data_IF_118227899651
#
_entry.id   IF_118227899651
#
_cell.length_a   1.000
_cell.length_b   1.000
_cell.length_c   1.000
_cell.angle_alpha   90.00
_cell.angle_beta   90.00
_cell.angle_gamma   90.00
#
_symmetry.space_group_name_H-M   'P 1'
#
loop_
_entity.id
_entity.type
_entity.pdbx_description
1 polymer ?
#
# COMPACT_ATOMS: atom_id res chain seq x y z
N UNK A 1 1.44 4.38 -9.50
CA UNK A 1 2.59 4.04 -9.24
C UNK A 1 3.10 5.11 -9.02
N UNK A 2 4.07 5.53 -8.12
CA UNK A 2 4.90 6.93 -7.30
C UNK A 2 6.32 6.63 -6.78
N UNK A 3 7.48 6.75 -6.53
CA UNK A 3 8.72 6.55 -6.28
C UNK A 3 7.81 7.02 -4.49
N UNK A 4 8.83 5.88 -3.31
CA UNK A 4 8.23 5.78 -1.68
C UNK A 4 8.64 7.22 -1.32
N UNK A 5 9.64 8.04 -1.28
CA UNK A 5 9.39 9.35 -0.74
C UNK A 5 8.29 10.57 -0.86
N UNK A 6 7.63 10.35 -2.47
CA UNK A 6 6.42 11.05 -2.79
C UNK A 6 4.97 10.22 -2.23
N UNK A 7 5.25 9.04 -2.19
CA UNK A 7 4.42 8.68 -1.81
C UNK A 7 3.95 8.72 -0.44
N UNK A 8 5.16 8.22 0.90
CA UNK A 8 5.11 8.85 2.19
C UNK A 8 4.57 10.19 2.34
N UNK A 9 5.51 11.34 1.67
CA UNK A 9 5.12 12.88 1.63
C UNK A 9 3.50 12.76 1.39
N UNK A 10 2.85 12.27 0.38
CA UNK A 10 1.06 12.49 0.45
C UNK A 10 0.50 11.88 0.74
N UNK A 11 0.09 10.49 -0.02
CA UNK A 11 -0.88 9.72 0.16
C UNK A 11 -0.56 8.81 1.15
N UNK A 12 0.79 8.67 1.85
CA UNK A 12 1.29 7.82 2.92
C UNK A 12 0.81 6.33 2.44
N UNK A 13 1.50 5.24 3.53
CA UNK A 13 1.33 4.12 3.35
C UNK A 13 0.07 3.19 2.71
N UNK A 14 0.40 2.22 1.82
CA UNK A 14 -0.43 1.75 0.80
C UNK A 14 -0.91 0.58 1.37
N UNK A 15 -1.83 -0.30 0.80
CA UNK A 15 -2.58 -1.29 0.68
C UNK A 15 -1.60 -2.43 0.80
N UNK A 16 -1.85 -3.98 1.32
CA UNK A 16 -0.66 -4.91 1.11
C UNK A 16 -0.47 -5.57 -0.12
N UNK A 17 -1.42 -4.68 -1.49
CA UNK A 17 -1.04 -5.55 -2.52
C UNK A 17 -0.11 -4.35 -3.36
N UNK A 18 0.12 -3.20 -2.84
CA UNK A 18 1.31 -2.62 -3.65
C UNK A 18 2.27 -2.46 -2.36
N UNK A 19 2.88 -2.87 -1.35
CA UNK A 19 4.13 -2.43 -0.59
C UNK A 19 4.59 -4.39 0.09
N UNK A 20 5.07 -4.55 -0.50
CA UNK A 20 6.53 -5.92 0.15
C UNK A 20 7.02 -5.56 0.89
N UNK A 21 6.45 -6.94 2.43
CA UNK A 21 7.12 -6.84 3.49
C UNK A 21 8.73 -5.98 3.71
N UNK A 22 9.11 -5.27 4.59
CA UNK A 22 10.94 -4.96 4.75
C UNK A 22 11.25 -4.24 3.58
N UNK A 23 10.24 -3.98 2.22
CA UNK A 23 11.27 -3.05 1.13
C UNK A 23 11.69 -1.76 1.18
N UNK A 24 11.47 -0.95 1.82
CA UNK A 24 11.79 0.11 2.33
C UNK A 24 13.51 -0.03 3.34
N UNK A 25 13.09 -1.16 4.39
CA UNK A 25 14.44 -1.20 4.82
C UNK A 25 15.38 -1.84 4.58
N UNK A 26 15.14 -2.40 2.89
CA UNK A 26 16.05 -2.98 2.22
C UNK A 26 16.21 -1.70 0.87
N UNK A 27 15.33 -0.86 0.91
CA UNK A 27 16.23 0.94 0.29
C UNK A 27 15.30 0.49 -1.41
N UNK A 28 14.35 -0.56 -1.62
CA UNK A 28 13.51 -1.07 -2.68
C UNK A 28 12.66 0.04 -2.92
N UNK A 29 12.89 0.69 -4.13
CA UNK A 29 11.63 1.65 -4.66
C UNK A 29 11.07 1.18 -5.70
N UNK A 30 9.57 1.76 -6.37
CA UNK A 30 8.46 1.51 -7.32
C UNK A 30 9.18 1.37 -8.85
N UNK A 31 10.45 1.68 -8.74
CA UNK A 31 11.56 1.62 -10.02
C UNK A 31 12.30 0.35 -10.33
N UNK A 32 12.69 -0.23 -8.79
CA UNK A 32 13.22 -1.55 -8.83
C UNK A 32 12.42 -2.36 -9.10
N UNK A 33 11.28 -2.81 -9.15
CA UNK A 33 9.93 -3.86 -9.93
C UNK A 33 9.65 -3.67 -11.08
N UNK A 34 10.52 -2.43 -11.99
CA UNK A 34 10.81 -2.02 -13.04
C UNK A 34 12.11 -2.75 -13.63
N UNK A 35 12.94 -2.79 -13.15
CA UNK A 35 14.53 -3.13 -13.30
C UNK A 35 14.39 -4.61 -13.02
N UNK A 36 13.86 -5.22 -12.64
CA UNK A 36 13.75 -6.48 -12.62
C UNK A 36 12.74 -7.30 -13.62
N UNK A 37 12.12 -6.30 -14.29
CA UNK A 37 11.79 -6.94 -15.76
C UNK A 37 12.42 -6.90 -16.48
N UNK A 38 13.73 -6.22 -16.74
CA UNK A 38 14.87 -6.27 -17.50
C UNK A 38 14.92 -8.03 -17.99
N UNK A 39 15.14 -8.17 -18.93
CA UNK A 39 15.24 -7.22 -20.29
C UNK A 39 13.47 -7.09 -20.83
N UNK A 40 12.87 -7.51 -20.72
CA UNK A 40 11.22 -7.71 -20.95
C UNK A 40 10.59 -6.31 -21.11
N UNK A 41 10.52 -5.88 -22.23
CA UNK A 41 9.69 -4.62 -22.16
C UNK A 41 8.72 -4.08 -20.95
N UNK A 42 8.59 -2.69 -20.68
CA UNK A 42 7.50 -2.14 -19.64
C UNK A 42 7.32 -0.79 -20.04
N UNK A 43 6.08 -0.33 -20.27
CA UNK A 43 5.19 1.06 -20.30
C UNK A 43 4.47 0.76 -19.25
N UNK A 44 5.14 2.10 -18.53
CA UNK A 44 4.64 3.06 -17.82
C UNK A 44 3.15 3.82 -18.14
N UNK A 45 1.75 3.64 -17.72
CA UNK A 45 0.68 4.79 -17.85
C UNK A 45 0.55 5.34 -16.79
N UNK A 46 0.31 6.74 -17.15
CA UNK A 46 0.53 7.42 -15.60
C UNK A 46 -0.21 8.63 -15.93
N UNK A 47 -0.85 9.56 -15.56
CA UNK A 47 -1.91 10.56 -14.95
C UNK A 47 -1.35 12.03 -14.57
N UNK A 48 -0.98 12.83 -15.25
CA UNK A 48 -0.37 13.92 -14.06
C UNK A 48 -1.29 14.30 -12.99
N UNK A 49 -2.22 14.29 -12.59
CA UNK A 49 -3.65 14.97 -11.65
C UNK A 49 -3.96 13.79 -10.53
N UNK A 50 -3.40 12.20 -11.17
CA UNK A 50 -3.82 11.07 -9.97
C UNK A 50 -3.49 11.50 -8.58
N UNK A 51 -4.11 10.86 -7.85
CA UNK A 51 -3.50 10.59 -6.33
C UNK A 51 -2.12 10.38 -5.95
N UNK A 52 -1.16 9.34 -7.21
CA UNK A 52 -0.19 9.15 -7.88
C UNK A 52 0.58 10.00 -7.75
N UNK A 53 1.64 10.73 -7.38
CA UNK A 53 2.52 11.63 -7.67
C UNK A 53 3.52 11.90 -9.09
N UNK A 54 3.62 12.28 -9.68
CA UNK A 54 3.83 12.59 -11.24
C UNK A 54 5.25 12.55 -11.32
N UNK A 55 5.99 13.25 -10.80
CA UNK A 55 7.03 13.11 -10.38
C UNK A 55 7.93 12.51 -10.14
N UNK A 56 7.48 11.48 -8.79
CA UNK A 56 7.83 10.09 -8.52
C UNK A 56 7.43 9.21 -9.23
N UNK A 57 6.87 9.38 -10.30
CA UNK A 57 6.75 8.41 -11.26
C UNK A 57 7.82 8.58 -12.60
N UNK A 58 8.15 10.01 -12.93
CA UNK A 58 9.18 10.14 -13.62
C UNK A 58 10.54 10.34 -12.99
N UNK A 59 10.71 10.08 -11.97
CA UNK A 59 11.56 9.85 -10.84
C UNK A 59 12.34 8.31 -11.21
N UNK A 60 11.18 7.59 -10.74
CA UNK A 60 11.08 6.16 -11.29
C UNK A 60 11.45 5.43 -12.66
N UNK A 61 10.38 6.34 -13.55
CA UNK A 61 11.19 5.83 -15.04
C UNK A 61 12.89 6.14 -15.81
N UNK A 62 12.80 7.72 -14.68
CA UNK A 62 14.61 7.76 -15.38
C UNK A 62 15.61 6.85 -14.44
N UNK A 63 15.24 6.29 -13.43
CA UNK A 63 16.00 5.62 -12.69
C UNK A 63 16.15 3.98 -13.68
N UNK A 64 15.19 3.62 -14.06
CA UNK A 64 14.71 2.24 -14.77
C UNK A 64 15.32 2.14 -16.08
N UNK A 65 14.92 3.32 -16.80
CA UNK A 65 15.49 4.04 -18.29
C UNK A 65 16.88 3.87 -18.23
N UNK A 66 17.98 4.25 -17.01
CA UNK A 66 19.28 4.13 -17.01
C UNK A 66 19.78 2.91 -17.16
N UNK A 67 18.95 2.02 -16.12
CA UNK A 67 19.29 0.52 -16.43
C UNK A 67 19.19 0.48 -17.77
N UNK A 68 18.17 0.23 -18.33
CA UNK A 68 17.60 -0.29 -19.54
C UNK A 68 18.81 0.36 -20.67
N UNK A 69 19.20 1.24 -20.77
CA UNK A 69 19.44 2.04 -21.38
C UNK A 69 21.68 1.28 -21.47
N UNK A 70 21.89 1.25 -20.15
CA UNK A 70 22.88 0.74 -19.79
C UNK A 70 23.16 -1.28 -20.34
N UNK A 71 22.11 -1.91 -20.33
CA UNK A 71 22.05 -3.19 -21.61
C UNK A 71 22.17 -3.04 -22.87
N UNK A 72 21.82 -2.08 -23.37
CA UNK A 72 21.75 -1.47 -24.54
C UNK A 72 20.10 -1.50 -25.12
N UNK A 73 18.91 -2.22 -24.39
CA UNK A 73 17.92 -2.00 -24.00
C UNK A 73 17.01 -0.99 -23.46
N UNK A 74 17.64 0.61 -24.41
CA UNK A 74 16.95 1.16 -24.15
C UNK A 74 15.27 1.69 -24.37
N UNK A 75 15.00 1.16 -25.04
CA UNK A 75 13.87 1.33 -26.29
C UNK A 75 12.55 0.20 -25.45
N UNK A 76 12.99 -0.94 -24.61
CA UNK A 76 12.42 -1.28 -24.33
C UNK A 76 11.45 -1.00 -22.39
N UNK A 77 11.63 0.26 -22.08
CA UNK A 77 11.17 0.93 -20.95
C UNK A 77 10.88 2.32 -21.91
N UNK A 78 9.50 2.62 -21.07
CA UNK A 78 8.70 3.71 -21.92
C UNK A 78 8.01 4.53 -20.86
N UNK A 79 6.96 5.56 -20.79
CA UNK A 79 6.07 6.23 -20.42
C UNK A 79 5.44 7.05 -21.35
N UNK A 80 3.79 6.56 -20.68
CA UNK A 80 2.86 7.19 -21.55
C UNK A 80 2.18 8.29 -20.73
N UNK A 81 2.21 9.23 -20.51
CA UNK A 81 1.63 10.24 -19.59
C UNK A 81 0.52 11.09 -20.63
N UNK A 82 -0.97 11.21 -19.82
CA UNK A 82 -1.99 11.67 -20.24
C UNK A 82 -2.67 13.33 -19.08
N UNK A 83 -3.18 14.46 -19.37
CA UNK A 83 -3.20 15.14 -18.33
C UNK A 83 -4.67 14.72 -17.86
N UNK A 84 -4.89 14.48 -16.69
CA UNK A 84 -5.77 13.77 -16.59
C UNK A 84 -6.00 13.16 -15.09
N UNK A 85 -6.99 13.16 -14.44
CA UNK A 85 -7.14 12.71 -12.89
C UNK A 85 -7.06 10.75 -12.98
N UNK A 86 -6.74 10.08 -12.40
CA UNK A 86 -7.06 9.07 -12.18
C UNK A 86 -7.72 8.06 -13.07
N UNK A 87 -7.62 7.69 -14.08
CA UNK A 87 -8.31 6.81 -15.12
C UNK A 87 -6.66 6.00 -16.37
N UNK A 88 -8.08 5.10 -16.97
CA UNK A 88 -7.30 4.60 -18.22
C UNK A 88 -7.77 4.84 -19.72
N UNK A 89 -7.98 6.13 -19.81
CA UNK A 89 -8.48 6.30 -20.96
C UNK A 89 -7.88 6.20 -22.43
N UNK A 90 -8.28 6.78 -23.27
CA UNK A 90 -7.91 6.35 -25.22
C UNK A 90 -6.27 6.68 -25.51
N UNK A 91 -6.28 7.58 -24.72
CA UNK A 91 -4.72 7.94 -24.96
C UNK A 91 -3.79 6.76 -24.89
N UNK A 92 -4.19 6.42 -23.25
CA UNK A 92 -3.45 5.10 -22.44
C UNK A 92 -3.58 3.85 -23.17
N UNK A 93 -5.18 3.94 -23.68
CA UNK A 93 -5.79 2.65 -24.23
C UNK A 93 -5.16 2.37 -25.41
N UNK A 94 -4.84 3.13 -26.61
CA UNK A 94 -4.29 3.09 -27.87
C UNK A 94 -2.88 3.11 -28.02
N UNK A 95 -1.78 3.62 -26.80
CA UNK A 95 -0.40 4.02 -26.40
C UNK A 95 -0.63 2.04 -25.99
N UNK A 96 -0.92 1.49 -25.10
CA UNK A 96 -1.12 0.16 -24.42
C UNK A 96 -1.07 -1.00 -25.93
N UNK A 97 -2.13 -0.83 -25.95
CA UNK A 97 -2.53 -1.32 -27.51
C UNK A 97 -0.54 -1.72 -28.40
N UNK A 98 -0.85 -0.13 -28.39
CA UNK A 98 0.62 0.05 -30.12
C UNK A 98 1.80 -0.80 -29.22
N UNK A 99 2.29 -0.59 -27.66
CA UNK A 99 3.55 -1.19 -27.30
C UNK A 99 3.49 -2.78 -27.27
N UNK A 100 2.04 -3.21 -26.90
CA UNK A 100 1.86 -4.50 -26.88
C UNK A 100 1.98 -5.18 -28.56
N UNK A 101 1.34 -4.56 -29.28
CA UNK A 101 1.16 -4.65 -30.88
C UNK A 101 3.28 -5.13 -31.29
N UNK A 102 3.56 -3.73 -30.73
CA UNK A 102 5.01 -3.48 -31.24
C UNK A 102 6.02 -4.57 -30.53
N UNK A 103 5.81 -5.24 -29.50
CA UNK A 103 6.76 -6.07 -28.66
C UNK A 103 6.40 -7.93 -28.55
N UNK A 104 4.86 -7.84 -29.14
CA UNK A 104 4.38 -9.24 -29.33
C UNK A 104 4.16 -9.78 -30.71
N UNK A 105 3.70 -8.60 -31.46
CA UNK A 105 3.41 -8.96 -33.16
C UNK A 105 4.79 -8.11 -34.41
N UNK A 106 5.70 -7.22 -33.60
CA UNK A 106 6.75 -7.11 -34.09
C UNK A 106 6.19 -5.83 -34.80
N UNK A 107 4.88 -5.31 -35.05
CA UNK A 107 3.96 -4.09 -35.48
C UNK A 107 3.94 -2.58 -34.71
N UNK A 108 5.01 -2.03 -34.89
CA UNK A 108 5.15 -0.52 -34.17
C UNK A 108 3.99 0.27 -35.30
N UNK A 109 2.86 0.73 -35.39
CA UNK A 109 1.89 1.09 -36.16
C UNK A 109 1.01 1.95 -35.31
N UNK A 110 0.62 3.11 -35.52
CA UNK A 110 -0.27 3.83 -34.66
C UNK A 110 -1.67 2.60 -34.78
N UNK A 111 -1.94 2.47 -33.34
CA UNK A 111 -3.22 2.34 -32.84
C UNK A 111 -4.33 3.43 -32.60
N UNK A 112 -5.63 2.96 -33.47
CA UNK A 112 -6.85 4.10 -33.11
C UNK A 112 -7.72 2.79 -32.35
N UNK A 113 -8.38 3.27 -31.80
CA UNK A 113 -9.19 3.08 -30.98
C UNK A 113 -10.42 2.65 -31.89
N UNK A 114 -11.35 1.68 -31.91
CA UNK A 114 -12.60 1.17 -33.24
C UNK A 114 -13.62 2.01 -32.08
N UNK A 115 -14.72 2.02 -32.72
CA UNK A 115 -16.22 1.68 -31.59
C UNK A 115 -15.67 0.77 -31.10
N UNK A 116 -15.97 0.06 -29.69
CA UNK A 116 -16.32 -0.96 -29.23
C UNK A 116 -17.62 -0.71 -28.58
N UNK A 117 -17.95 -2.13 -28.85
CA UNK A 117 -19.63 -2.64 -28.58
C UNK A 117 -19.56 -3.15 -27.66
N UNK A 118 -19.90 -2.56 -26.28
CA UNK A 118 -19.72 -3.08 -24.88
C UNK A 118 -20.45 -4.34 -24.93
N UNK A 119 -20.29 -5.70 -24.02
CA UNK A 119 -21.23 -6.77 -23.72
C UNK A 119 -22.54 -5.69 -22.61
N UNK A 120 -23.49 -6.34 -22.53
CA UNK A 120 -24.40 -6.18 -21.36
C UNK A 120 -23.95 -6.19 -20.46
N UNK A 121 -24.53 -6.41 -18.91
CA UNK A 121 -24.04 -6.86 -17.44
C UNK A 121 -24.57 -8.33 -17.82
N UNK A 122 -25.57 -8.99 -18.56
CA UNK A 122 -25.86 -10.28 -18.52
C UNK A 122 -24.88 -11.04 -19.15
N UNK A 123 -24.28 -10.78 -20.43
CA UNK A 123 -23.37 -10.94 -21.11
C UNK A 123 -22.09 -11.05 -20.51
N UNK A 124 -21.93 -10.87 -19.54
CA UNK A 124 -20.19 -10.42 -18.64
C UNK A 124 -20.38 -11.26 -17.80
N UNK A 125 -21.63 -11.63 -17.03
CA UNK A 125 -21.75 -12.40 -16.37
C UNK A 125 -21.44 -14.05 -16.64
N UNK A 126 -20.64 -14.59 -16.39
CA UNK A 126 -20.48 -16.29 -16.34
C UNK A 126 -21.40 -16.98 -15.48
N UNK A 127 -22.30 -16.66 -14.18
CA UNK A 127 -23.20 -17.01 -13.82
C UNK A 127 -24.48 -16.35 -13.95
N UNK A 128 -25.59 -17.05 -14.07
CA UNK A 128 -27.51 -16.42 -14.30
C UNK A 128 -27.09 -14.92 -12.87
N UNK A 129 -26.93 -15.39 -11.95
CA UNK A 129 -26.74 -14.32 -10.64
C UNK A 129 -25.30 -13.46 -10.36
N UNK A 130 -24.72 -13.82 -11.14
CA UNK A 130 -22.83 -13.38 -11.20
C UNK A 130 -22.39 -13.79 -9.64
N UNK A 131 -22.55 -14.62 -9.36
CA UNK A 131 -22.38 -15.45 -7.80
C UNK A 131 -21.64 -16.32 -7.48
N UNK A 132 -20.16 -16.36 -7.86
CA UNK A 132 -19.25 -17.97 -7.89
C UNK A 132 -20.09 -18.70 -6.20
N UNK A 133 -20.53 -17.51 -5.28
CA UNK A 133 -20.69 -18.63 -4.01
C UNK A 133 -22.09 -19.28 -4.18
N UNK A 134 -22.57 -18.88 -4.77
CA UNK A 134 -23.92 -19.60 -5.78
C UNK A 134 -24.09 -21.22 -6.28
N UNK A 135 -22.53 -21.72 -6.38
CA UNK A 135 -22.25 -22.69 -7.20
C UNK A 135 -22.21 -23.70 -6.09
N UNK A 136 -22.52 -25.28 -6.20
CA UNK A 136 -22.64 -26.09 -5.00
C UNK A 136 -20.83 -26.23 -4.91
N UNK A 137 -20.52 -26.24 -4.03
CA UNK A 137 -18.93 -26.81 -3.26
C UNK A 137 -18.48 -25.48 -3.64
N UNK A 138 -18.78 -24.33 -3.91
CA UNK A 138 -17.90 -22.94 -3.94
C UNK A 138 -17.54 -22.62 -2.86
N UNK A 139 -16.27 -22.30 -2.84
CA UNK A 139 -15.09 -22.33 -1.65
C UNK A 139 -14.59 -20.77 -1.97
N UNK A 140 -14.79 -20.15 -0.41
CA UNK A 140 -14.58 -18.44 -0.48
C UNK A 140 -13.17 -18.37 0.05
N UNK A 141 -12.43 -17.44 -0.04
CA UNK A 141 -10.81 -17.35 0.29
C UNK A 141 -10.99 -17.75 1.87
N UNK A 142 -12.09 -17.03 2.86
CA UNK A 142 -12.33 -17.15 4.24
C UNK A 142 -12.20 -19.06 4.64
N UNK A 143 -12.98 -19.53 3.57
CA UNK A 143 -12.76 -21.10 3.86
C UNK A 143 -11.69 -21.71 3.09
N UNK A 144 -10.87 -21.47 2.33
CA UNK A 144 -9.43 -21.74 2.34
C UNK A 144 -8.41 -21.12 3.21
N UNK A 145 -8.37 -20.35 4.34
CA UNK A 145 -7.62 -19.58 4.91
C UNK A 145 -8.28 -20.58 6.13
N UNK A 146 -9.62 -20.32 6.22
CA UNK A 146 -9.78 -21.32 7.86
C UNK A 146 -9.29 -23.03 7.65
N UNK A 147 -9.40 -23.40 6.90
CA UNK A 147 -8.03 -25.02 6.40
C UNK A 147 -6.95 -24.62 6.45
N UNK A 148 -6.53 -23.96 6.38
CA UNK A 148 -4.99 -22.98 6.13
C UNK A 148 -4.66 -23.15 8.39
N UNK A 149 -5.74 -22.18 8.48
CA UNK A 149 -5.45 -22.39 9.72
C UNK A 149 -5.55 -23.19 10.73
N UNK A 150 -6.20 -24.26 10.54
CA UNK A 150 -6.51 -25.72 10.76
C UNK A 150 -5.43 -26.20 10.87
N UNK A 151 -5.00 -26.57 9.81
CA UNK A 151 -3.55 -26.86 9.42
C UNK A 151 -2.18 -26.63 10.68
N UNK A 152 -2.37 -25.47 10.06
CA UNK A 152 -0.90 -23.97 11.09
C UNK A 152 -1.65 -24.58 12.59
N UNK A 153 -2.09 -24.53 13.45
CA UNK A 153 -3.12 -24.64 14.43
C UNK A 153 -2.59 -25.86 15.05
N UNK A 154 -2.57 -27.68 15.03
CA UNK A 154 -1.91 -28.26 15.11
C UNK A 154 -0.25 -28.57 15.05
N UNK A 155 0.20 -27.42 13.82
CA UNK A 155 1.66 -27.34 14.03
C UNK A 155 1.69 -26.40 15.19
N UNK A 156 1.03 -25.40 15.24
CA UNK A 156 1.13 -24.38 16.34
C UNK A 156 1.07 -25.35 17.82
N UNK A 157 0.48 -25.99 18.34
CA UNK A 157 0.01 -26.74 19.53
C UNK A 157 1.23 -27.43 19.45
N UNK A 158 1.49 -28.27 18.66
CA UNK A 158 2.75 -28.72 19.15
C UNK A 158 4.06 -28.67 19.25
N UNK A 159 4.47 -27.27 18.37
CA UNK A 159 5.85 -26.38 19.02
C UNK A 159 5.71 -25.51 20.15
N UNK A 160 4.36 -25.25 20.85
CA UNK A 160 4.28 -24.42 21.78
C UNK A 160 4.27 -25.20 23.05
N UNK A 161 3.51 -26.64 22.70
CA UNK A 161 4.22 -27.58 24.06
C UNK A 161 5.63 -27.87 24.00
N UNK A 162 6.56 -28.02 22.62
CA UNK A 162 7.80 -29.09 22.90
C UNK A 162 8.65 -28.05 23.00
N UNK A 163 8.64 -26.54 23.05
CA UNK A 163 9.20 -25.68 22.94
C UNK A 163 9.84 -24.51 23.99
N UNK A 164 10.70 -23.55 24.75
CA UNK A 164 10.25 -22.97 25.69
C UNK A 164 9.91 -21.91 25.21
N UNK A 165 8.25 -21.73 26.09
CA UNK A 165 7.58 -20.39 26.11
C UNK A 165 8.30 -19.07 25.84
N UNK A 166 9.61 -19.07 26.44
CA UNK A 166 10.39 -17.33 26.32
C UNK A 166 10.68 -17.75 24.95
N UNK A 167 11.63 -18.52 24.84
CA UNK A 167 12.04 -18.16 23.31
C UNK A 167 10.88 -18.00 21.99
N UNK A 168 9.96 -19.03 22.45
CA UNK A 168 8.84 -18.76 21.67
C UNK A 168 7.89 -16.81 21.11
N UNK A 169 7.72 -16.50 22.70
CA UNK A 169 7.37 -15.40 22.87
C UNK A 169 7.98 -13.97 22.39
N UNK A 170 9.90 -14.45 22.54
CA UNK A 170 10.76 -13.52 21.91
C UNK A 170 10.86 -13.85 20.56
N UNK A 171 10.81 -14.86 19.80
CA UNK A 171 10.13 -14.96 18.24
C UNK A 171 9.39 -14.43 18.05
N UNK A 172 8.15 -14.64 18.63
CA UNK A 172 7.05 -13.91 18.72
C UNK A 172 6.90 -12.12 17.67
N UNK A 173 7.62 -11.78 19.24
CA UNK A 173 8.00 -10.33 19.06
C UNK A 173 8.67 -9.61 18.24
N UNK A 174 10.00 -10.40 17.65
CA UNK A 174 11.32 -10.27 16.70
C UNK A 174 10.10 -9.96 15.41
N UNK A 175 9.74 -11.31 15.02
CA UNK A 175 9.04 -11.29 13.79
C UNK A 175 7.70 -10.40 13.59
N UNK A 176 6.95 -9.86 14.53
CA UNK A 176 5.92 -9.16 14.62
C UNK A 176 6.26 -7.17 14.44
N UNK A 177 8.01 -7.23 15.14
CA UNK A 177 8.33 -6.01 15.18
C UNK A 177 7.81 -5.27 16.77
N UNK A 178 7.31 -5.89 17.38
CA UNK A 178 6.76 -5.72 18.80
C UNK A 178 7.63 -5.56 19.93
N UNK A 179 7.78 -4.38 20.22
CA UNK A 179 9.03 -3.85 21.27
C UNK A 179 8.30 -4.37 22.81
N UNK A 180 9.63 -5.10 23.53
CA UNK A 180 8.85 -5.03 25.17
C UNK A 180 8.69 -3.66 25.90
N UNK A 181 8.08 -4.02 26.50
CA UNK A 181 7.45 -2.83 27.38
C UNK A 181 8.57 -2.24 28.12
N UNK A 182 8.94 -2.98 28.40
CA UNK A 182 10.76 -2.53 29.56
C UNK A 182 11.18 -1.52 28.47
N UNK A 183 11.45 -1.58 26.99
CA UNK A 183 12.08 -1.10 26.12
C UNK A 183 11.48 0.28 25.30
N UNK A 184 10.04 0.21 25.86
CA UNK A 184 9.59 1.57 25.67
C UNK A 184 9.88 2.75 26.98
N UNK A 185 10.44 3.83 26.14
CA UNK A 185 10.43 4.50 27.01
C UNK A 185 9.00 5.92 27.05
N UNK A 186 9.06 5.93 28.40
CA UNK A 186 7.78 6.71 28.59
C UNK A 186 7.81 7.90 27.68
N UNK A 187 6.21 8.69 27.47
CA UNK A 187 6.53 9.40 26.04
C UNK A 187 6.77 10.93 26.79
N UNK A 188 7.39 11.66 26.04
CA UNK A 188 7.43 12.80 26.67
C UNK A 188 6.23 13.82 26.48
N UNK A 189 5.63 14.08 27.50
CA UNK A 189 4.46 15.43 27.35
C UNK A 189 4.75 16.74 27.26
N UNK A 190 4.35 17.59 26.67
CA UNK A 190 4.40 18.55 26.60
C UNK A 190 2.84 19.72 26.37
N UNK A 191 2.72 20.10 27.71
CA UNK A 191 1.33 21.20 27.04
C UNK A 191 2.03 22.28 26.39
N UNK A 192 1.13 22.51 25.49
CA UNK A 192 1.29 23.23 24.55
C UNK A 192 0.30 24.50 24.87
N UNK A 193 -0.94 24.28 25.71
CA UNK A 193 -2.00 25.92 25.27
C UNK A 193 -3.00 24.75 26.36
N UNK A 194 -4.06 25.85 26.85
CA UNK A 194 -5.51 25.13 27.13
C UNK A 194 -6.64 26.12 26.81
N UNK A 195 -7.88 25.42 26.72
CA UNK A 195 -9.10 25.81 26.37
C UNK A 195 -10.08 25.40 27.16
N UNK A 196 -10.55 26.74 27.77
CA UNK A 196 -11.75 26.84 28.73
C UNK A 196 -13.42 27.06 28.21
N UNK A 197 -13.59 25.76 28.49
CA UNK A 197 -14.80 24.74 28.04
C UNK A 197 -16.30 25.14 29.08
N UNK A 198 -17.29 25.17 28.85
CA UNK A 198 -18.45 25.26 29.60
C UNK A 198 -18.22 23.64 30.56
N UNK A 199 -18.30 23.65 31.70
CA UNK A 199 -18.18 22.78 32.67
C UNK A 199 -16.39 21.75 32.07
N UNK A 200 -16.07 22.15 31.35
CA UNK A 200 -14.59 21.42 31.15
C UNK A 200 -13.10 22.55 30.92
N UNK A 201 -12.08 21.96 31.08
CA UNK A 201 -11.00 22.66 30.41
C UNK A 201 -10.25 21.49 29.35
N UNK A 202 -9.82 22.29 28.19
CA UNK A 202 -9.28 21.25 26.85
C UNK A 202 -7.76 21.61 27.22
N UNK A 203 -6.80 20.78 27.66
CA UNK A 203 -5.48 20.96 27.53
C UNK A 203 -5.16 20.38 26.20
N UNK A 204 -4.21 21.06 25.33
CA UNK A 204 -3.30 20.68 24.17
C UNK A 204 -2.11 20.60 24.73
N UNK A 205 -2.07 19.50 24.15
CA UNK A 205 -0.51 18.15 24.49
C UNK A 205 0.08 18.14 23.07
N UNK A 206 1.15 17.99 23.60
CA UNK A 206 2.48 17.29 21.77
C UNK A 206 2.81 16.11 22.55
N UNK A 207 2.17 15.03 22.43
CA UNK A 207 2.87 13.58 22.57
C UNK A 207 4.46 12.88 21.96
N UNK A 208 5.23 12.82 22.49
CA UNK A 208 6.47 12.41 22.00
C UNK A 208 6.80 10.77 22.45
N UNK A 209 6.35 10.19 21.85
CA UNK A 209 6.92 8.69 22.71
C UNK A 209 8.47 8.33 21.84
N UNK A 210 8.78 8.68 20.79
CA UNK A 210 10.23 8.36 20.12
C UNK A 210 10.30 10.00 19.73
N UNK A 211 11.55 9.38 18.94
CA UNK A 211 12.42 10.55 18.30
C UNK A 211 11.88 10.50 17.21
N UNK A 212 11.65 12.22 15.84
CA UNK A 212 11.06 11.74 15.09
C UNK A 212 9.46 11.80 14.74
N UNK A 213 8.53 11.25 16.28
CA UNK A 213 7.33 11.24 16.30
C UNK A 213 6.90 12.23 17.13
N UNK A 214 6.09 13.00 16.82
CA UNK A 214 4.91 13.65 17.62
C UNK A 214 3.38 13.77 17.63
N UNK A 215 2.94 13.23 18.22
CA UNK A 215 1.46 13.14 17.91
C UNK A 215 0.77 14.60 19.01
N UNK A 216 -0.10 14.77 18.41
CA UNK A 216 -0.95 16.56 18.98
C UNK A 216 -1.79 15.26 19.74
N UNK A 217 -2.00 15.89 21.18
CA UNK A 217 -3.45 15.20 21.58
C UNK A 217 -4.51 16.28 22.20
N UNK A 218 -5.67 15.90 22.75
CA UNK A 218 -6.37 16.94 23.45
C UNK A 218 -6.83 16.03 24.93
N UNK A 219 -6.49 16.44 25.80
CA UNK A 219 -7.08 16.05 27.29
C UNK A 219 -8.09 16.87 27.97
N UNK A 220 -9.42 16.06 28.05
CA UNK A 220 -10.70 16.93 28.28
C UNK A 220 -10.55 16.64 30.09
N UNK A 221 -10.57 17.77 30.72
CA UNK A 221 -10.79 17.43 32.12
C UNK A 221 -11.82 18.27 32.47
N UNK A 222 -13.01 17.58 33.15
CA UNK A 222 -14.27 17.87 33.75
C UNK A 222 -13.47 19.13 34.89
N UNK A 223 -14.56 20.25 35.49
CA UNK A 223 -14.22 21.11 36.08
C UNK A 223 -14.53 19.98 38.03
N UNK A 224 -15.44 18.94 37.97
CA UNK A 224 -15.16 17.87 39.02
C UNK A 224 -14.26 16.85 38.80
N UNK A 225 -13.41 16.63 39.13
CA UNK A 225 -12.48 15.15 39.36
C UNK A 225 -13.39 14.06 39.08
N UNK A 226 -12.93 13.24 38.28
CA UNK A 226 -13.91 12.04 37.77
C UNK A 226 -12.93 11.10 37.59
N UNK A 227 -12.58 9.81 38.02
CA UNK A 227 -12.31 8.65 37.92
C UNK A 227 -11.12 8.80 36.37
N UNK A 228 -12.80 8.67 35.24
CA UNK A 228 -12.00 8.87 33.76
C UNK A 228 -11.82 9.94 33.13
N UNK A 229 -10.80 10.01 32.73
CA UNK A 229 -10.53 10.88 31.87
C UNK A 229 -9.71 10.80 30.38
N UNK A 230 -10.59 11.53 29.78
CA UNK A 230 -10.52 11.32 28.23
C UNK A 230 -9.48 12.20 27.26
N UNK A 231 -8.36 11.25 26.82
CA UNK A 231 -7.27 12.21 25.92
C UNK A 231 -7.97 11.61 24.76
N UNK A 232 -8.11 12.42 23.89
CA UNK A 232 -8.01 12.25 22.54
C UNK A 232 -6.94 12.40 21.65
N UNK A 233 -6.54 11.41 20.71
CA UNK A 233 -5.40 12.01 19.53
C UNK A 233 -6.15 12.28 18.30
N UNK A 234 -5.95 13.20 18.08
CA UNK A 234 -6.78 13.71 16.49
C UNK A 234 -5.86 12.75 15.75
N UNK A 235 -6.50 12.03 14.85
CA UNK A 235 -5.47 11.89 13.29
C UNK A 235 -4.97 12.59 12.28
#
# INVERSE_FOLDING_TARGET
MTSFPRLLATVGPQDAEQNIFGQLAFGADHADWIMMRAPSPVLICAATKDFFDIDGTWESFRCAKRLYTRMGLSANVDILENDAKHNYDTLQREGAARWMARWLLGKDQRVTEPEIALLSEEEYRCLPDGKVMSLPGARSVYDLNEDYENELAGRRAASWAAADKTALLERVRRLTGIRKLTELLPPKVEPIGTAERTGYRVEKLLIRPEEGVTLPALLFLPEKPHPDRLVVCPS
#
